data_IF_908148627623
#
_entry.id   IF_908148627623
#
_cell.length_a   1.000
_cell.length_b   1.000
_cell.length_c   1.000
_cell.angle_alpha   90.00
_cell.angle_beta   90.00
_cell.angle_gamma   90.00
#
_symmetry.space_group_name_H-M   'P 1'
#
loop_
_entity.id
_entity.type
_entity.pdbx_description
1 polymer ?
#
# COMPACT_ATOMS: atom_id res chain seq x y z
N UNK A 1 10.53 -11.36 15.95
CA UNK A 1 10.37 -10.52 15.50
C UNK A 1 9.42 -10.33 14.46
N UNK A 2 8.29 -9.43 14.65
CA UNK A 2 7.52 -9.72 13.61
C UNK A 2 8.01 -9.01 12.14
N UNK A 3 7.63 -9.30 10.78
CA UNK A 3 7.75 -8.65 10.18
C UNK A 3 7.19 -7.98 9.46
N UNK A 4 7.54 -6.50 8.72
CA UNK A 4 6.95 -5.20 8.71
C UNK A 4 6.68 -5.20 7.24
N UNK A 5 5.20 -4.83 7.19
CA UNK A 5 4.71 -5.07 5.64
C UNK A 5 4.23 -3.28 5.22
N UNK A 6 4.64 -3.25 3.61
CA UNK A 6 4.07 -2.35 3.30
C UNK A 6 3.03 -2.44 2.58
N UNK A 7 1.63 -2.19 2.42
CA UNK A 7 0.67 -1.82 1.21
C UNK A 7 0.53 -1.00 0.27
N UNK A 8 0.21 -1.34 -0.91
CA UNK A 8 0.80 -0.33 -2.24
C UNK A 8 -1.20 -0.24 -1.82
N UNK A 9 -1.59 1.08 -3.18
CA UNK A 9 -2.53 1.88 -3.03
C UNK A 9 -3.96 0.33 -3.42
N UNK A 10 -3.72 -0.11 -3.76
CA UNK A 10 -4.77 -1.11 -5.12
C UNK A 10 -5.14 -2.59 -4.06
N UNK A 11 -4.31 -3.00 -3.05
CA UNK A 11 -4.33 -3.49 -2.39
C UNK A 11 -5.49 -3.49 -0.65
N UNK A 12 -5.66 -1.58 -0.58
CA UNK A 12 -6.39 -0.88 -0.09
C UNK A 12 -7.70 -1.20 -0.42
N UNK A 13 -7.49 -0.17 -2.04
CA UNK A 13 -9.13 -0.37 -2.77
C UNK A 13 -9.32 -1.37 -2.49
N UNK A 14 -8.97 -3.24 -2.94
CA UNK A 14 -9.32 -4.31 -2.94
C UNK A 14 -10.21 -5.17 -1.93
N UNK A 15 -9.89 -4.39 -0.75
CA UNK A 15 -10.29 -4.26 0.51
C UNK A 15 -11.83 -3.93 0.80
N UNK A 16 -12.44 -3.12 -0.16
CA UNK A 16 -13.66 -2.54 0.22
C UNK A 16 -14.28 -2.18 -1.33
N UNK A 17 -13.67 -2.86 -2.41
CA UNK A 17 -14.41 -3.06 -3.53
C UNK A 17 -14.79 -4.41 -3.63
N UNK A 18 -16.01 -4.75 -3.54
CA UNK A 18 -16.15 -5.88 -3.55
C UNK A 18 -16.52 -6.65 -5.07
N UNK A 19 -17.04 -5.34 -5.64
CA UNK A 19 -16.96 -6.24 -6.96
C UNK A 19 -15.72 -6.97 -8.00
N UNK A 20 -15.01 -6.69 -7.47
CA UNK A 20 -13.53 -7.64 -7.83
C UNK A 20 -13.56 -8.40 -6.95
N UNK A 21 -14.30 -9.29 -7.06
CA UNK A 21 -14.60 -11.05 -5.73
C UNK A 21 -13.03 -11.65 -5.44
N UNK A 22 -12.70 -11.99 -6.53
CA UNK A 22 -11.39 -12.38 -6.33
C UNK A 22 -10.24 -11.73 -5.57
N UNK A 23 -10.32 -10.85 -5.90
CA UNK A 23 -8.74 -9.57 -5.35
C UNK A 23 -9.58 -9.32 -3.98
N UNK A 24 -10.49 -8.88 -4.01
CA UNK A 24 -11.28 -8.62 -2.43
C UNK A 24 -11.05 -9.60 -1.66
N UNK A 25 -10.91 -10.76 -1.90
CA UNK A 25 -10.62 -12.21 -1.32
C UNK A 25 -9.59 -12.43 -0.84
N UNK A 26 -8.93 -12.02 -1.98
CA UNK A 26 -7.08 -12.02 -1.15
C UNK A 26 -6.55 -10.84 -0.48
N UNK A 27 -6.98 -9.83 -1.25
CA UNK A 27 -6.48 -8.88 0.06
C UNK A 27 -6.90 -8.72 1.51
N UNK A 28 -8.40 -9.01 1.31
CA UNK A 28 -8.85 -8.97 3.04
C UNK A 28 -8.22 -10.39 3.48
N UNK A 29 -7.54 -11.65 3.08
CA UNK A 29 -7.02 -12.83 3.66
C UNK A 29 -5.53 -11.62 3.71
N UNK A 30 -4.37 -11.55 2.94
CA UNK A 30 -3.57 -10.74 3.57
C UNK A 30 -3.44 -9.96 4.74
N UNK A 31 -4.24 -8.92 4.47
CA UNK A 31 -4.82 -7.76 5.45
C UNK A 31 -4.84 -8.77 6.90
N UNK A 32 -5.78 -9.46 6.81
CA UNK A 32 -6.00 -9.73 8.03
C UNK A 32 -4.70 -11.06 9.06
N UNK A 33 -3.90 -11.55 7.79
CA UNK A 33 -3.23 -12.59 8.38
C UNK A 33 -1.94 -11.22 8.81
N UNK A 34 -1.14 -10.51 8.24
CA UNK A 34 -0.82 -9.63 8.06
C UNK A 34 -1.14 -8.30 9.51
N UNK A 35 -2.46 -7.87 9.82
CA UNK A 35 -2.75 -7.65 11.03
C UNK A 35 -2.69 -8.41 12.47
N UNK A 36 -2.57 -10.10 12.18
CA UNK A 36 -1.86 -10.93 13.13
C UNK A 36 -0.51 -11.13 13.39
N UNK A 37 0.19 -11.46 11.76
CA UNK A 37 1.42 -12.25 12.21
C UNK A 37 2.61 -10.88 11.96
N UNK A 38 2.36 -9.35 11.64
CA UNK A 38 3.01 -8.64 10.93
C UNK A 38 2.80 -7.16 11.75
N UNK A 39 4.30 -5.97 11.25
CA UNK A 39 3.46 -4.64 11.72
C UNK A 39 3.17 -4.36 10.43
N UNK A 40 1.66 -3.49 10.26
CA UNK A 40 1.14 -3.20 8.57
C UNK A 40 1.05 -1.78 8.66
N UNK A 41 1.71 -1.23 7.54
CA UNK A 41 1.94 0.00 7.26
C UNK A 41 1.24 0.54 5.89
N UNK A 42 0.76 1.70 5.91
CA UNK A 42 0.79 2.81 4.59
C UNK A 42 1.06 3.80 4.65
N UNK A 43 0.79 4.69 3.53
CA UNK A 43 1.51 6.16 3.85
C UNK A 43 -0.07 6.96 3.40
N UNK A 44 0.26 8.18 3.71
CA UNK A 44 -1.15 9.19 3.17
C UNK A 44 -1.07 9.14 1.99
N UNK A 45 0.16 9.05 1.14
CA UNK A 45 0.19 8.69 -0.86
C UNK A 45 -1.46 7.83 -0.60
N UNK A 46 -0.83 6.51 0.02
CA UNK A 46 -2.04 5.75 -0.08
C UNK A 46 -3.30 6.09 0.49
N UNK A 47 -3.33 6.99 1.05
CA UNK A 47 -5.11 7.65 1.82
C UNK A 47 -5.76 7.51 0.69
N UNK A 48 -4.51 9.29 -0.09
CA UNK A 48 -5.24 9.86 -0.57
C UNK A 48 -5.66 9.21 -2.25
N UNK A 49 -4.63 8.34 -2.72
CA UNK A 49 -5.23 7.56 -3.73
C UNK A 49 -6.28 6.95 -3.51
N UNK A 50 -6.64 6.17 -1.95
CA UNK A 50 -7.60 5.35 -2.09
C UNK A 50 -8.75 6.19 -1.66
N UNK A 51 -8.73 7.10 -1.54
CA UNK A 51 -9.96 8.29 -1.27
C UNK A 51 -10.92 8.73 -3.35
N UNK A 52 -9.76 9.10 -3.90
CA UNK A 52 -9.91 9.06 -5.13
C UNK A 52 -10.71 7.99 -6.04
N UNK A 53 -10.08 7.04 -5.93
CA UNK A 53 -10.19 5.77 -6.85
C UNK A 53 -11.52 5.02 -6.03
N UNK A 54 -11.67 4.69 -4.39
CA UNK A 54 -12.47 4.23 -4.31
C UNK A 54 -13.71 5.26 -4.65
N UNK A 55 -13.90 6.67 -4.41
CA UNK A 55 -15.05 7.71 -4.56
C UNK A 55 -15.05 7.76 -6.20
N UNK A 56 -14.61 7.56 -7.16
CA UNK A 56 -14.91 8.03 -8.38
C UNK A 56 -14.44 6.78 -9.60
N UNK A 57 -13.27 5.76 -9.40
CA UNK A 57 -12.79 5.14 -10.75
C UNK A 57 -13.00 3.66 -10.32
N UNK A 58 -13.85 3.11 -9.18
CA UNK A 58 -14.05 2.08 -9.52
C UNK A 58 -15.56 1.67 -9.58
N UNK A 59 -15.69 0.23 -9.82
CA UNK A 59 -17.15 0.15 -10.65
C UNK A 59 -18.73 0.49 -9.93
N UNK A 60 -18.28 0.16 -8.52
CA UNK A 60 -19.67 0.88 -7.39
C UNK A 60 -18.82 1.85 -6.58
N UNK A 61 -18.52 3.70 -6.71
CA UNK A 61 -18.19 4.28 -6.25
C UNK A 61 -18.67 4.34 -5.24
N UNK A 62 -17.91 4.34 -3.70
CA UNK A 62 -18.18 4.55 -2.42
C UNK A 62 -18.24 5.79 -2.27
N UNK A 63 -19.58 6.32 -1.59
CA UNK A 63 -19.93 7.59 -1.01
C UNK A 63 -18.99 8.14 0.21
N UNK A 64 -18.35 8.90 -0.17
CA UNK A 64 -17.12 10.40 0.68
C UNK A 64 -17.56 9.84 1.98
N UNK A 65 -18.69 9.47 2.59
CA UNK A 65 -19.11 9.87 3.95
C UNK A 65 -19.05 8.21 4.41
N UNK A 66 -18.95 6.82 3.70
CA UNK A 66 -18.49 5.60 3.72
C UNK A 66 -16.94 5.56 3.50
N UNK A 67 -16.15 5.68 2.67
CA UNK A 67 -14.98 6.31 3.06
C UNK A 67 -13.90 6.91 3.92
N UNK A 68 -14.72 7.89 4.62
CA UNK A 68 -14.75 8.20 6.00
C UNK A 68 -14.39 7.60 6.51
N UNK A 69 -15.45 6.50 7.02
CA UNK A 69 -15.70 5.53 8.03
C UNK A 69 -14.59 4.31 7.69
N UNK A 70 -14.11 3.77 6.98
CA UNK A 70 -12.81 3.17 5.94
C UNK A 70 -11.58 3.95 6.52
N UNK A 71 -11.60 4.80 6.46
CA UNK A 71 -10.36 5.34 6.88
C UNK A 71 -9.66 5.43 7.92
N UNK A 72 -10.99 6.04 9.08
CA UNK A 72 -11.11 5.37 10.81
C UNK A 72 -10.89 4.42 10.91
N UNK A 73 -11.16 3.14 10.49
CA UNK A 73 -10.75 1.74 10.46
C UNK A 73 -9.57 1.68 10.33
N UNK A 74 -8.86 1.99 9.31
CA UNK A 74 -7.68 1.70 8.42
C UNK A 74 -6.44 2.07 9.79
N UNK A 75 -7.40 3.72 10.01
CA UNK A 75 -6.29 4.77 11.33
C UNK A 75 -6.07 3.57 12.26
N UNK A 76 -7.17 3.16 13.25
CA UNK A 76 -7.31 2.15 13.94
C UNK A 76 -6.06 0.87 13.67
N UNK A 77 -6.21 0.19 12.49
CA UNK A 77 -5.56 -1.10 12.21
C UNK A 77 -4.18 -0.77 11.79
N UNK A 78 -3.80 0.08 11.25
CA UNK A 78 -2.57 0.16 10.34
C UNK A 78 -1.75 1.51 11.16
N UNK A 79 -0.59 1.79 10.84
CA UNK A 79 0.75 2.35 11.02
C UNK A 79 0.78 3.22 9.74
N UNK A 80 0.39 4.36 9.72
CA UNK A 80 0.23 5.46 9.07
C UNK A 80 1.58 6.14 8.47
N UNK A 81 2.65 6.08 7.76
CA UNK A 81 4.02 6.73 7.46
C UNK A 81 3.56 8.35 6.73
N UNK A 82 4.22 9.15 7.27
CA UNK A 82 3.61 10.67 6.82
C UNK A 82 5.02 10.66 5.64
N UNK A 83 4.26 11.07 4.42
CA UNK A 83 5.61 11.41 3.23
C UNK A 83 6.06 13.01 3.99
N UNK A 84 7.18 13.41 3.71
CA UNK A 84 7.83 14.63 3.79
C UNK A 84 8.76 15.04 2.69
N UNK A 85 9.89 16.51 3.40
CA UNK A 85 10.26 16.29 1.89
C UNK A 85 11.32 15.59 1.92
N UNK A 86 12.12 14.63 3.00
CA UNK A 86 13.02 13.78 2.61
C UNK A 86 12.57 12.36 2.11
N UNK A 87 11.30 12.30 2.11
CA UNK A 87 10.74 11.02 1.94
C UNK A 87 10.59 11.32 0.10
N UNK A 88 10.52 12.26 -0.28
CA UNK A 88 10.66 12.79 -1.94
C UNK A 88 11.86 12.45 -2.12
N UNK A 89 12.95 13.16 -1.78
CA UNK A 89 13.94 13.35 -2.28
C UNK A 89 14.78 11.65 -2.24
N UNK A 90 14.62 10.88 -1.12
CA UNK A 90 14.68 9.41 -1.13
C UNK A 90 13.58 8.90 -2.47
N UNK A 91 12.59 8.89 -3.01
CA UNK A 91 11.83 8.71 -3.98
C UNK A 91 12.68 8.80 -5.65
N UNK A 92 13.56 10.17 -5.43
CA UNK A 92 14.32 10.20 -6.81
C UNK A 92 15.25 9.70 -6.74
N UNK A 93 15.56 9.27 -5.67
CA UNK A 93 17.16 7.93 -5.66
C UNK A 93 17.22 6.99 -6.09
N UNK A 94 15.13 6.56 -5.29
CA UNK A 94 14.98 4.83 -5.86
C UNK A 94 14.37 4.73 -7.47
N UNK A 95 13.97 6.07 -8.03
CA UNK A 95 13.61 6.29 -9.37
C UNK A 95 15.12 6.06 -10.23
N UNK A 96 16.26 7.11 -9.45
CA UNK A 96 17.64 6.78 -10.29
C UNK A 96 17.29 5.49 -10.71
N UNK A 97 17.98 4.74 -9.15
CA UNK A 97 18.38 3.29 -9.49
C UNK A 97 17.62 1.90 -10.02
N UNK A 98 16.43 2.47 -9.85
CA UNK A 98 15.37 1.62 -10.20
C UNK A 98 14.86 1.53 -11.55
N UNK A 99 14.69 3.00 -11.59
CA UNK A 99 13.76 3.16 -12.92
C UNK A 99 11.84 3.27 -12.33
N UNK A 100 11.53 2.86 -11.60
CA UNK A 100 10.25 3.11 -11.45
C UNK A 100 9.64 4.33 -11.75
N UNK A 101 8.24 4.44 -11.78
CA UNK A 101 7.72 5.58 -11.90
C UNK A 101 8.12 6.46 -10.92
N UNK A 102 7.80 7.78 -10.58
CA UNK A 102 8.19 8.77 -9.49
C UNK A 102 6.98 8.59 -8.42
N UNK A 103 5.41 8.11 -8.79
CA UNK A 103 4.43 7.74 -7.76
C UNK A 103 5.24 6.04 -7.42
N UNK A 104 5.68 5.40 -7.65
CA UNK A 104 5.81 3.92 -7.41
C UNK A 104 7.15 4.13 -6.15
N UNK A 105 8.12 5.08 -7.12
CA UNK A 105 9.43 4.96 -6.11
C UNK A 105 8.85 6.04 -4.76
N UNK A 106 8.10 6.45 -4.85
CA UNK A 106 7.29 7.34 -3.37
C UNK A 106 6.59 6.39 -2.71
N UNK A 107 6.02 5.25 -3.36
CA UNK A 107 5.41 4.50 -2.30
C UNK A 107 6.98 3.38 -1.49
N UNK A 108 7.56 2.63 -2.42
CA UNK A 108 9.20 2.24 -2.18
C UNK A 108 9.70 2.98 -1.04
N UNK A 109 10.25 4.58 -1.47
CA UNK A 109 10.64 4.89 -0.10
C UNK A 109 9.75 5.06 1.01
N UNK A 110 8.39 5.11 1.01
CA UNK A 110 8.04 5.06 2.24
C UNK A 110 7.57 3.92 3.32
N UNK A 111 7.69 2.67 1.90
CA UNK A 111 8.29 1.34 2.72
C UNK A 111 9.35 1.66 3.53
N UNK A 112 10.51 1.64 2.87
CA UNK A 112 11.83 1.55 3.00
C UNK A 112 12.21 2.50 4.44
N UNK A 113 11.19 3.79 4.52
CA UNK A 113 11.80 4.56 5.94
C UNK A 113 10.84 4.22 7.27
N UNK A 114 9.74 3.48 6.50
CA UNK A 114 9.22 2.66 7.88
C UNK A 114 9.66 1.23 7.84
N UNK A 115 10.73 1.01 7.84
CA UNK A 115 11.77 0.03 7.57
C UNK A 115 11.07 -1.37 7.57
N UNK A 116 9.85 -1.71 6.21
CA UNK A 116 9.05 -2.72 5.96
C UNK A 116 10.15 -3.37 5.17
N UNK A 117 9.71 -5.19 5.25
CA UNK A 117 10.84 -6.00 4.76
C UNK A 117 10.00 -6.44 3.45
N UNK A 118 8.12 -5.97 3.52
CA UNK A 118 7.56 -6.45 2.43
C UNK A 118 6.82 -5.32 1.86
N UNK A 119 6.91 -5.61 0.46
CA UNK A 119 5.52 -4.50 0.29
C UNK A 119 4.99 -5.44 -1.17
N UNK A 120 3.91 -5.13 -0.80
CA UNK A 120 2.26 -5.83 -1.19
C UNK A 120 2.07 -4.71 -2.67
N UNK A 121 1.84 -5.22 -3.75
CA UNK A 121 1.74 -4.51 -4.88
C UNK A 121 1.51 -5.15 -5.77
N UNK A 122 -0.20 -4.26 -6.47
CA UNK A 122 0.17 -5.56 -7.91
C UNK A 122 0.91 -5.55 -8.94
N UNK A 123 1.27 -3.81 -9.45
CA UNK A 123 1.62 -3.60 -10.64
C UNK A 123 2.98 -3.64 -10.44
N UNK A 124 3.78 -3.38 -9.10
CA UNK A 124 5.16 -3.22 -9.39
C UNK A 124 5.61 -4.77 -10.02
N UNK A 125 7.14 -5.24 -10.27
CA UNK A 125 7.25 -6.29 -11.07
C UNK A 125 8.12 -6.76 -9.43
N UNK A 126 7.30 -8.37 -9.50
CA UNK A 126 6.93 -9.17 -8.26
C UNK A 126 8.51 -10.11 -7.79
N UNK A 127 8.92 -9.88 -6.68
CA UNK A 127 9.73 -10.52 -6.39
C UNK A 127 11.44 -10.16 -6.27
N UNK A 128 11.11 -8.51 -7.19
CA UNK A 128 12.43 -7.44 -6.79
C UNK A 128 12.92 -7.16 -5.41
N UNK A 129 14.00 -6.95 -5.02
CA UNK A 129 14.84 -6.85 -4.09
C UNK A 129 15.25 -5.54 -3.72
N UNK A 130 14.48 -4.48 -3.30
CA UNK A 130 15.26 -3.22 -3.15
C UNK A 130 16.10 -2.62 -1.83
N UNK A 131 17.41 -2.03 -2.18
CA UNK A 131 18.14 -1.73 -1.21
C UNK A 131 18.67 -3.00 -0.02
N UNK A 132 18.22 -3.99 -0.28
CA UNK A 132 18.60 -5.76 -0.11
C UNK A 132 17.64 -5.88 0.86
N UNK A 133 16.46 -5.03 1.50
CA UNK A 133 16.07 -5.24 2.21
C UNK A 133 14.38 -5.33 1.98
N UNK A 134 13.72 -4.72 0.94
CA UNK A 134 12.37 -4.50 0.83
C UNK A 134 12.45 -5.42 -0.23
N UNK A 135 11.77 -6.74 -0.16
CA UNK A 135 10.62 -7.30 -1.70
C UNK A 135 9.64 -6.96 -2.02
N UNK A 136 8.92 -7.37 -3.06
CA UNK A 136 7.98 -6.56 -3.57
C UNK A 136 7.39 -7.85 -4.06
N UNK A 137 6.04 -8.10 -3.43
CA UNK A 137 5.28 -9.18 -3.43
C UNK A 137 3.64 -8.96 -4.38
N UNK A 138 3.13 -9.84 -5.00
CA UNK A 138 1.89 -9.46 -5.66
C UNK A 138 1.41 -10.96 -4.63
N UNK A 139 0.42 -10.46 -4.15
CA UNK A 139 -1.11 -11.20 -3.52
C UNK A 139 -1.69 -11.81 -3.98
N UNK A 140 -1.81 -11.64 -5.57
CA UNK A 140 -3.08 -12.22 -6.87
C UNK A 140 -2.70 -12.87 -7.28
N UNK A 141 -1.35 -13.36 -7.64
CA UNK A 141 -0.84 -14.66 -8.32
C UNK A 141 -0.50 -15.40 -7.23
#
# INVERSE_FOLDING_TARGET
MKDKVFFDTNIIVYLFDKSEEKKHTQARKIFIASLQDATSYISNQVINEFIVIASQKIENPIPLNHIRKNLEFLRTSLNIHTIDFETSLKAIDVKLKYHFSFWDSLIIASALESNCSILYSEDMQRGQVIEDKLRILNCFE
#
